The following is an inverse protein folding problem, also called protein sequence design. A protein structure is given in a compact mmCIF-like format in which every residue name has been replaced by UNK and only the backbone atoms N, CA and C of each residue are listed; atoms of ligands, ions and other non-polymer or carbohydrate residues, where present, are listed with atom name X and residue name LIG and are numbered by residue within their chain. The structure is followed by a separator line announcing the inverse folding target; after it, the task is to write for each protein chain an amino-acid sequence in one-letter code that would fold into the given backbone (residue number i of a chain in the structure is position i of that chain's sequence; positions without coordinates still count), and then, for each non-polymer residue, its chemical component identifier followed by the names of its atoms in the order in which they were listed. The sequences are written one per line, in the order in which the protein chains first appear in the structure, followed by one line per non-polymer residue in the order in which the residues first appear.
data_IF_982098533521
#
_entry.id   IF_982098533521
#
_cell.length_a   1.000
_cell.length_b   1.000
_cell.length_c   1.000
_cell.angle_alpha   90.00
_cell.angle_beta   90.00
_cell.angle_gamma   90.00
#
_symmetry.space_group_name_H-M   'P 1'
#
loop_
_entity.id
_entity.type
_entity.pdbx_description
1 polymer ?
#
# COMPACT_ATOMS: atom_id res chain seq x y z
N UNK A 1 10.31 22.31 -11.15
CA UNK A 1 10.91 23.18 -10.13
C UNK A 1 11.59 22.33 -9.07
N UNK A 2 12.62 22.84 -8.38
CA UNK A 2 13.29 22.15 -7.31
C UNK A 2 12.38 22.22 -6.08
N UNK A 3 11.37 21.37 -6.05
CA UNK A 3 10.32 21.42 -5.05
C UNK A 3 9.83 19.99 -4.80
N UNK A 4 9.14 19.37 -5.76
CA UNK A 4 8.49 18.07 -5.57
C UNK A 4 8.89 17.03 -6.63
N UNK A 5 10.14 17.11 -7.04
CA UNK A 5 10.68 16.41 -8.22
C UNK A 5 11.58 15.23 -7.85
N UNK A 6 11.34 14.68 -6.66
CA UNK A 6 12.15 13.62 -6.05
C UNK A 6 11.22 12.76 -5.19
N UNK A 7 10.09 12.35 -5.76
CA UNK A 7 8.98 11.77 -5.01
C UNK A 7 8.27 10.77 -5.89
N UNK A 8 7.94 9.61 -5.34
CA UNK A 8 7.25 8.57 -6.10
C UNK A 8 5.77 8.85 -6.35
N UNK A 9 5.26 9.93 -5.75
CA UNK A 9 3.94 10.52 -5.83
C UNK A 9 3.25 10.36 -7.19
N UNK A 10 3.93 10.80 -8.26
CA UNK A 10 3.40 10.81 -9.62
C UNK A 10 3.29 9.39 -10.16
N UNK A 11 4.32 8.60 -9.93
CA UNK A 11 4.45 7.25 -10.46
C UNK A 11 3.43 6.34 -9.78
N UNK A 12 3.23 6.54 -8.47
CA UNK A 12 2.15 5.96 -7.69
C UNK A 12 0.81 6.26 -8.35
N UNK A 13 0.54 7.54 -8.61
CA UNK A 13 -0.71 7.99 -9.20
C UNK A 13 -0.92 7.40 -10.59
N UNK A 14 0.15 7.19 -11.36
CA UNK A 14 0.11 6.54 -12.67
C UNK A 14 -0.28 5.08 -12.46
N UNK A 15 0.36 4.32 -11.57
CA UNK A 15 -0.04 2.94 -11.32
C UNK A 15 -1.50 2.86 -10.85
N UNK A 16 -1.96 3.80 -10.03
CA UNK A 16 -3.36 3.89 -9.62
C UNK A 16 -4.23 4.11 -10.85
N UNK A 17 -3.86 5.05 -11.72
CA UNK A 17 -4.58 5.40 -12.94
C UNK A 17 -4.68 4.22 -13.88
N UNK A 18 -3.62 3.41 -13.96
CA UNK A 18 -3.61 2.14 -14.67
C UNK A 18 -4.68 1.22 -14.08
N UNK A 19 -4.80 1.10 -12.76
CA UNK A 19 -5.84 0.31 -12.12
C UNK A 19 -7.22 0.92 -12.34
N UNK A 20 -7.35 2.25 -12.24
CA UNK A 20 -8.57 2.99 -12.55
C UNK A 20 -9.01 2.79 -14.00
N UNK A 21 -8.16 2.26 -14.87
CA UNK A 21 -8.45 2.09 -16.30
C UNK A 21 -8.61 0.62 -16.64
N UNK A 22 -7.57 -0.17 -16.37
CA UNK A 22 -7.50 -1.59 -16.64
C UNK A 22 -8.50 -2.35 -15.80
N UNK A 23 -8.84 -1.84 -14.62
CA UNK A 23 -9.97 -2.38 -13.86
C UNK A 23 -11.18 -1.46 -13.91
N UNK A 24 -11.04 -0.28 -14.49
CA UNK A 24 -12.13 0.68 -14.60
C UNK A 24 -12.68 1.03 -13.20
N UNK A 25 -11.80 1.20 -12.19
CA UNK A 25 -12.27 1.50 -10.83
C UNK A 25 -12.94 2.87 -10.85
N UNK A 26 -14.10 3.05 -10.20
CA UNK A 26 -14.81 4.31 -10.21
C UNK A 26 -14.03 5.38 -9.42
N UNK A 27 -14.23 6.64 -9.77
CA UNK A 27 -13.63 7.81 -9.13
C UNK A 27 -13.94 7.84 -7.63
N UNK A 28 -15.08 7.25 -7.22
CA UNK A 28 -15.55 7.11 -5.85
C UNK A 28 -14.70 6.09 -5.11
N UNK A 29 -14.29 4.98 -5.75
CA UNK A 29 -13.37 4.02 -5.16
C UNK A 29 -11.97 4.63 -5.11
N UNK A 30 -11.58 5.39 -6.13
CA UNK A 30 -10.28 6.05 -6.14
C UNK A 30 -10.21 7.07 -5.00
N UNK A 31 -11.24 7.91 -4.84
CA UNK A 31 -11.34 8.87 -3.76
C UNK A 31 -11.42 8.16 -2.40
N UNK A 32 -12.19 7.08 -2.33
CA UNK A 32 -12.25 6.22 -1.12
C UNK A 32 -10.87 5.71 -0.73
N UNK A 33 -10.09 5.23 -1.70
CA UNK A 33 -8.71 4.80 -1.50
C UNK A 33 -7.87 5.91 -0.92
N UNK A 34 -7.83 7.07 -1.59
CA UNK A 34 -7.02 8.17 -1.09
C UNK A 34 -7.45 8.63 0.31
N UNK A 35 -8.74 8.56 0.66
CA UNK A 35 -9.22 8.84 2.01
C UNK A 35 -8.83 7.77 3.03
N UNK A 36 -8.58 6.53 2.60
CA UNK A 36 -8.38 5.38 3.46
C UNK A 36 -7.25 5.59 4.47
N UNK A 37 -6.08 5.97 3.97
CA UNK A 37 -4.83 6.11 4.73
C UNK A 37 -4.68 7.53 5.33
N UNK A 38 -5.69 8.39 5.14
CA UNK A 38 -5.55 9.84 5.29
C UNK A 38 -5.60 10.31 6.73
N UNK A 39 -6.35 9.63 7.59
CA UNK A 39 -6.37 9.85 9.03
C UNK A 39 -6.61 8.48 9.63
N UNK A 40 -7.82 7.96 9.44
CA UNK A 40 -8.23 6.61 9.82
C UNK A 40 -9.61 6.36 9.23
N UNK A 41 -9.68 5.56 8.16
CA UNK A 41 -10.93 5.25 7.48
C UNK A 41 -11.05 3.75 7.21
N UNK A 42 -12.22 3.19 7.43
CA UNK A 42 -12.58 1.82 7.10
C UNK A 42 -13.42 1.89 5.83
N UNK A 43 -12.90 1.31 4.76
CA UNK A 43 -13.71 1.03 3.58
C UNK A 43 -14.57 -0.20 3.87
N UNK A 44 -15.67 -0.32 3.15
CA UNK A 44 -16.55 -1.47 3.20
C UNK A 44 -16.81 -2.06 1.81
N UNK A 45 -16.42 -1.37 0.73
CA UNK A 45 -16.40 -1.93 -0.63
C UNK A 45 -15.38 -3.06 -0.73
N UNK A 46 -15.36 -3.71 -1.89
CA UNK A 46 -14.33 -4.66 -2.29
C UNK A 46 -13.44 -4.10 -3.39
N UNK A 47 -13.94 -3.14 -4.20
CA UNK A 47 -13.16 -2.66 -5.34
C UNK A 47 -11.90 -1.93 -4.90
N UNK A 48 -11.87 -1.28 -3.73
CA UNK A 48 -10.60 -0.71 -3.29
C UNK A 48 -9.54 -1.79 -3.07
N UNK A 49 -9.91 -2.94 -2.51
CA UNK A 49 -9.01 -4.09 -2.39
C UNK A 49 -8.52 -4.55 -3.76
N UNK A 50 -9.41 -4.56 -4.74
CA UNK A 50 -9.05 -4.90 -6.10
C UNK A 50 -8.04 -3.89 -6.68
N UNK A 51 -8.18 -2.59 -6.38
CA UNK A 51 -7.17 -1.59 -6.70
C UNK A 51 -5.85 -1.94 -6.05
N UNK A 52 -5.83 -2.24 -4.74
CA UNK A 52 -4.61 -2.57 -4.01
C UNK A 52 -3.89 -3.73 -4.70
N UNK A 53 -4.55 -4.87 -4.95
CA UNK A 53 -3.87 -5.99 -5.60
C UNK A 53 -3.39 -5.66 -7.02
N UNK A 54 -3.97 -4.65 -7.67
CA UNK A 54 -3.52 -4.16 -8.96
C UNK A 54 -2.29 -3.28 -8.80
N UNK A 55 -2.26 -2.32 -7.87
CA UNK A 55 -1.04 -1.57 -7.56
C UNK A 55 0.14 -2.53 -7.29
N UNK A 56 -0.15 -3.67 -6.70
CA UNK A 56 0.80 -4.70 -6.30
C UNK A 56 1.31 -5.49 -7.53
N UNK A 57 0.52 -5.52 -8.59
CA UNK A 57 0.87 -6.12 -9.85
C UNK A 57 1.76 -5.12 -10.64
N UNK A 58 1.96 -3.89 -10.14
CA UNK A 58 2.52 -2.76 -10.86
C UNK A 58 3.62 -2.09 -10.06
N UNK A 59 4.43 -2.87 -9.34
CA UNK A 59 5.47 -2.32 -8.47
C UNK A 59 6.50 -1.53 -9.29
N UNK A 60 6.70 -1.93 -10.54
CA UNK A 60 7.53 -1.32 -11.59
C UNK A 60 6.95 -0.02 -12.12
N UNK A 61 5.68 0.26 -11.81
CA UNK A 61 4.98 1.48 -12.11
C UNK A 61 4.99 2.33 -10.84
N UNK A 62 4.77 1.76 -9.65
CA UNK A 62 4.86 2.52 -8.39
C UNK A 62 6.25 3.13 -8.21
N UNK A 63 7.33 2.33 -8.21
CA UNK A 63 8.69 2.83 -8.02
C UNK A 63 9.51 2.39 -9.23
N UNK A 64 9.57 3.21 -10.29
CA UNK A 64 10.33 2.90 -11.50
C UNK A 64 11.84 3.07 -11.29
N UNK A 65 12.30 3.47 -10.09
CA UNK A 65 13.72 3.51 -9.74
C UNK A 65 14.28 2.09 -9.53
N UNK A 66 13.40 1.17 -9.11
CA UNK A 66 13.69 -0.26 -9.03
C UNK A 66 13.74 -0.77 -7.59
N UNK A 67 13.10 -0.11 -6.63
CA UNK A 67 13.10 -0.54 -5.24
C UNK A 67 11.96 -1.50 -4.97
N UNK A 68 10.73 -1.07 -5.29
CA UNK A 68 9.51 -1.78 -4.91
C UNK A 68 9.43 -3.07 -5.72
N UNK A 69 9.51 -4.22 -5.02
CA UNK A 69 9.31 -5.54 -5.59
C UNK A 69 8.71 -6.46 -4.53
N UNK A 70 8.40 -7.69 -4.93
CA UNK A 70 7.84 -8.72 -4.07
C UNK A 70 8.69 -8.96 -2.84
N UNK A 71 8.09 -8.91 -1.66
CA UNK A 71 8.75 -9.07 -0.37
C UNK A 71 9.90 -8.08 -0.15
N UNK A 72 9.96 -6.99 -0.93
CA UNK A 72 11.13 -6.13 -1.03
C UNK A 72 10.78 -4.68 -0.72
N UNK A 73 9.76 -4.47 0.12
CA UNK A 73 9.43 -3.11 0.56
C UNK A 73 10.58 -2.44 1.32
N UNK A 74 11.60 -3.19 1.73
CA UNK A 74 12.71 -2.74 2.53
C UNK A 74 13.50 -1.71 1.78
N UNK A 75 13.95 -2.02 0.55
CA UNK A 75 14.67 -1.05 -0.28
C UNK A 75 13.79 0.19 -0.50
N UNK A 76 12.49 -0.04 -0.73
CA UNK A 76 11.57 1.06 -1.03
C UNK A 76 11.46 2.00 0.17
N UNK A 77 11.42 1.45 1.38
CA UNK A 77 11.41 2.19 2.62
C UNK A 77 12.75 2.91 2.82
N UNK A 78 13.86 2.20 2.60
CA UNK A 78 15.21 2.72 2.82
C UNK A 78 15.44 3.99 2.00
N UNK A 79 15.00 4.00 0.73
CA UNK A 79 15.20 5.13 -0.18
C UNK A 79 14.24 6.28 0.05
N UNK A 80 13.34 6.16 1.03
CA UNK A 80 12.34 7.17 1.36
C UNK A 80 12.63 7.70 2.75
N UNK A 81 12.50 6.84 3.76
CA UNK A 81 12.50 7.28 5.14
C UNK A 81 12.30 6.10 6.09
N UNK A 82 13.16 5.08 5.98
CA UNK A 82 13.31 4.05 6.98
C UNK A 82 14.78 3.62 7.05
N UNK A 83 15.10 2.85 8.08
CA UNK A 83 16.29 1.99 8.10
C UNK A 83 15.81 0.59 8.44
N UNK A 84 16.71 -0.41 8.43
CA UNK A 84 16.45 -1.85 8.59
C UNK A 84 15.57 -2.26 9.76
N UNK A 85 15.47 -1.45 10.81
CA UNK A 85 14.53 -1.67 11.90
C UNK A 85 13.12 -1.25 11.45
N UNK A 86 12.90 0.05 11.18
CA UNK A 86 11.64 0.57 10.64
C UNK A 86 11.18 -0.25 9.45
N UNK A 87 12.08 -0.52 8.51
CA UNK A 87 11.77 -1.20 7.26
C UNK A 87 11.37 -2.68 7.49
N UNK A 88 11.82 -3.28 8.59
CA UNK A 88 11.44 -4.62 9.00
C UNK A 88 10.15 -4.57 9.82
N UNK A 89 9.95 -3.54 10.65
CA UNK A 89 8.75 -3.40 11.47
C UNK A 89 7.50 -3.50 10.62
N UNK A 90 7.47 -2.77 9.49
CA UNK A 90 6.33 -2.72 8.58
C UNK A 90 6.12 -4.08 7.92
N UNK A 91 7.19 -4.72 7.47
CA UNK A 91 7.14 -6.10 6.97
C UNK A 91 6.49 -6.98 8.04
N UNK A 92 6.82 -6.79 9.32
CA UNK A 92 6.29 -7.63 10.39
C UNK A 92 4.82 -7.32 10.66
N UNK A 93 4.34 -6.10 10.42
CA UNK A 93 2.91 -5.78 10.49
C UNK A 93 2.16 -6.56 9.41
N UNK A 94 2.63 -6.57 8.15
CA UNK A 94 1.90 -7.26 7.09
C UNK A 94 2.05 -8.76 7.30
N UNK A 95 3.24 -9.26 7.64
CA UNK A 95 3.46 -10.66 7.94
C UNK A 95 2.70 -11.12 9.18
N UNK A 96 2.37 -10.19 10.08
CA UNK A 96 1.55 -10.44 11.24
C UNK A 96 0.11 -10.57 10.79
N UNK A 97 -0.41 -9.50 10.19
CA UNK A 97 -1.80 -9.34 9.81
C UNK A 97 -2.24 -10.40 8.81
N UNK A 98 -1.37 -10.82 7.89
CA UNK A 98 -1.71 -11.74 6.81
C UNK A 98 -2.09 -13.11 7.37
N UNK A 99 -1.44 -13.49 8.48
CA UNK A 99 -1.62 -14.77 9.15
C UNK A 99 -2.75 -14.70 10.18
N UNK A 100 -2.85 -13.60 10.91
CA UNK A 100 -3.95 -13.33 11.82
C UNK A 100 -5.28 -13.13 11.09
N UNK A 101 -5.26 -12.99 9.77
CA UNK A 101 -6.42 -12.78 8.93
C UNK A 101 -7.38 -13.97 9.03
N UNK A 102 -8.69 -13.71 8.89
CA UNK A 102 -9.72 -14.74 9.00
C UNK A 102 -9.66 -15.74 7.83
N UNK A 103 -10.40 -16.86 7.91
CA UNK A 103 -10.49 -17.81 6.81
C UNK A 103 -11.35 -17.19 5.69
N UNK A 104 -10.70 -16.40 4.86
CA UNK A 104 -11.21 -15.86 3.62
C UNK A 104 -9.99 -15.59 2.75
N UNK A 105 -9.73 -16.47 1.79
CA UNK A 105 -8.59 -16.37 0.90
C UNK A 105 -9.19 -15.93 -0.43
N UNK A 106 -9.04 -14.66 -0.80
CA UNK A 106 -9.73 -13.98 -1.90
C UNK A 106 -8.74 -13.02 -2.55
N UNK A 107 -9.03 -12.48 -3.74
CA UNK A 107 -8.14 -11.54 -4.43
C UNK A 107 -8.29 -10.12 -3.92
N UNK A 108 -9.49 -9.73 -3.49
CA UNK A 108 -9.75 -8.36 -3.09
C UNK A 108 -10.05 -8.30 -1.60
N UNK A 109 -10.86 -9.23 -1.08
CA UNK A 109 -11.33 -9.12 0.31
C UNK A 109 -10.19 -9.38 1.31
N UNK A 110 -9.35 -10.40 1.10
CA UNK A 110 -8.24 -10.72 2.01
C UNK A 110 -7.28 -9.53 2.09
N UNK A 111 -6.94 -8.95 0.94
CA UNK A 111 -6.19 -7.70 0.84
C UNK A 111 -6.79 -6.64 1.77
N UNK A 112 -8.12 -6.44 1.73
CA UNK A 112 -8.79 -5.45 2.57
C UNK A 112 -8.58 -5.75 4.05
N UNK A 113 -8.77 -6.99 4.49
CA UNK A 113 -8.64 -7.40 5.88
C UNK A 113 -7.22 -7.10 6.36
N UNK A 114 -6.22 -7.63 5.66
CA UNK A 114 -4.81 -7.49 6.03
C UNK A 114 -4.43 -5.98 5.99
N UNK A 115 -4.95 -5.20 5.05
CA UNK A 115 -4.72 -3.75 4.95
C UNK A 115 -5.37 -2.94 6.10
N UNK A 116 -6.60 -3.27 6.49
CA UNK A 116 -7.24 -2.58 7.61
C UNK A 116 -6.56 -2.97 8.92
N UNK A 117 -6.20 -4.24 9.06
CA UNK A 117 -5.44 -4.75 10.18
C UNK A 117 -4.12 -3.97 10.29
N UNK A 118 -3.43 -3.80 9.17
CA UNK A 118 -2.17 -3.08 9.13
C UNK A 118 -2.34 -1.71 9.79
N UNK A 119 -3.31 -0.89 9.36
CA UNK A 119 -3.51 0.42 9.95
C UNK A 119 -3.82 0.34 11.45
N UNK A 120 -4.57 -0.66 11.92
CA UNK A 120 -4.79 -0.83 13.36
C UNK A 120 -3.43 -0.98 14.04
N UNK A 121 -2.56 -1.83 13.52
CA UNK A 121 -1.23 -2.12 14.07
C UNK A 121 -0.26 -0.94 13.87
N UNK A 122 -0.54 0.05 13.02
CA UNK A 122 0.26 1.26 12.97
C UNK A 122 0.24 1.95 14.35
N UNK A 123 -0.83 1.76 15.14
CA UNK A 123 -0.86 2.21 16.52
C UNK A 123 0.30 1.63 17.31
N UNK A 124 0.67 0.34 17.16
CA UNK A 124 1.67 -0.21 18.08
C UNK A 124 3.07 0.26 17.74
N UNK A 125 3.32 0.80 16.55
CA UNK A 125 4.65 1.23 16.14
C UNK A 125 5.17 2.36 17.03
N UNK A 126 4.28 3.29 17.41
CA UNK A 126 4.58 4.51 18.17
C UNK A 126 5.42 5.48 17.34
N UNK A 127 5.36 5.31 16.02
CA UNK A 127 5.72 6.31 15.03
C UNK A 127 4.67 6.32 13.92
N UNK A 128 4.98 6.98 12.81
CA UNK A 128 4.04 7.23 11.73
C UNK A 128 4.73 6.97 10.39
N UNK A 129 4.46 5.81 9.77
CA UNK A 129 4.99 5.53 8.46
C UNK A 129 4.37 6.46 7.43
N UNK A 130 5.22 6.86 6.47
CA UNK A 130 4.85 7.68 5.32
C UNK A 130 3.72 6.98 4.55
N UNK A 131 2.93 7.73 3.78
CA UNK A 131 1.98 7.15 2.82
C UNK A 131 2.67 6.09 1.97
N UNK A 132 3.90 6.42 1.56
CA UNK A 132 4.83 5.56 0.83
C UNK A 132 4.97 4.23 1.57
N UNK A 133 5.52 4.27 2.78
CA UNK A 133 5.77 3.14 3.66
C UNK A 133 4.52 2.29 3.91
N UNK A 134 3.34 2.88 4.04
CA UNK A 134 2.12 2.10 4.28
C UNK A 134 1.77 1.35 3.00
N UNK A 135 1.52 2.09 1.92
CA UNK A 135 0.93 1.54 0.71
C UNK A 135 1.96 0.62 0.04
N UNK A 136 3.24 0.95 0.08
CA UNK A 136 4.28 0.14 -0.51
C UNK A 136 4.36 -1.24 0.14
N UNK A 137 4.01 -1.38 1.42
CA UNK A 137 4.16 -2.64 2.14
C UNK A 137 3.08 -3.62 1.68
N UNK A 138 1.80 -3.22 1.73
CA UNK A 138 0.70 -4.06 1.28
C UNK A 138 0.98 -4.56 -0.16
N UNK A 139 1.33 -3.64 -1.06
CA UNK A 139 1.77 -3.89 -2.43
C UNK A 139 2.86 -4.97 -2.53
N UNK A 140 3.88 -4.92 -1.69
CA UNK A 140 5.00 -5.83 -1.76
C UNK A 140 4.62 -7.26 -1.36
N UNK A 141 3.59 -7.43 -0.52
CA UNK A 141 3.19 -8.72 0.05
C UNK A 141 2.03 -9.34 -0.75
N UNK A 142 1.12 -8.53 -1.30
CA UNK A 142 -0.09 -8.94 -2.01
C UNK A 142 0.23 -9.47 -3.40
#
# INVERSE_FOLDING_TARGET
SPEIMKNLSNNFGKAMDQCKDELSLPDSVVADLYNFWKDDYVMTDRLAGCAINCLATKLDVVDPDGNLHHGNAKDFAMKHGADETMAQQLVDIIHGCEKSAPPNDDKCMKTIDVAMCFKKEIHKLNWVPNMDLVIGEVLAEV
#
